data_IF_140874389763
#
_entry.id   IF_140874389763
#
_cell.length_a   1.000
_cell.length_b   1.000
_cell.length_c   1.000
_cell.angle_alpha   90.00
_cell.angle_beta   90.00
_cell.angle_gamma   90.00
#
_symmetry.space_group_name_H-M   'P 1'
#
loop_
_entity.id
_entity.type
_entity.pdbx_description
1 polymer ?
#
# COMPACT_ATOMS: atom_id res chain seq x y z
N UNK A 1 -34.66 -7.32 -0.52
CA UNK A 1 -33.91 -8.22 -1.06
C UNK A 1 -32.71 -7.40 -1.16
N UNK A 2 -32.30 -6.36 -1.89
CA UNK A 2 -31.28 -5.48 -2.02
C UNK A 2 -30.64 -5.17 -1.16
N UNK A 3 -31.28 -5.16 0.21
CA UNK A 3 -30.06 -4.72 1.20
C UNK A 3 -28.81 -5.84 1.63
N UNK A 4 -29.11 -7.50 1.09
CA UNK A 4 -28.23 -8.63 1.67
C UNK A 4 -27.34 -8.58 0.65
N UNK A 5 -27.95 -8.04 -0.72
CA UNK A 5 -26.79 -8.53 -2.22
C UNK A 5 -25.95 -7.26 -2.11
N UNK A 6 -26.08 -5.89 -1.34
CA UNK A 6 -24.89 -4.78 -1.35
C UNK A 6 -24.36 -5.26 -0.34
N UNK A 7 -24.44 -6.13 0.99
CA UNK A 7 -23.90 -6.27 2.24
C UNK A 7 -22.46 -7.78 1.61
N UNK A 8 -23.18 -8.32 0.39
CA UNK A 8 -22.63 -9.57 0.04
C UNK A 8 -21.39 -9.07 -1.05
N UNK A 9 -21.71 -7.79 -1.37
CA UNK A 9 -21.06 -7.22 -2.52
C UNK A 9 -20.03 -6.22 -1.32
N UNK A 10 -19.96 -5.52 -0.56
CA UNK A 10 -18.81 -5.10 0.75
C UNK A 10 -18.12 -5.97 1.26
N UNK A 11 -18.70 -7.58 1.45
CA UNK A 11 -17.84 -8.21 2.30
C UNK A 11 -16.97 -8.93 0.57
N UNK A 12 -17.46 -9.00 -0.59
CA UNK A 12 -16.69 -9.68 -1.81
C UNK A 12 -16.03 -8.83 -1.68
N UNK A 13 -15.61 -7.51 -2.07
CA UNK A 13 -14.84 -6.60 -2.01
C UNK A 13 -13.73 -6.40 -0.84
N UNK A 14 -14.47 -7.15 0.49
CA UNK A 14 -13.19 -7.12 1.74
C UNK A 14 -12.24 -8.27 1.34
N UNK A 15 -13.13 -9.38 1.44
CA UNK A 15 -12.46 -10.41 0.95
C UNK A 15 -11.42 -10.51 -0.72
N UNK A 16 -11.97 -9.95 -1.62
CA UNK A 16 -10.51 -9.75 -2.91
C UNK A 16 -10.06 -9.04 -2.12
N UNK A 17 -10.26 -7.78 -0.98
CA UNK A 17 -9.09 -7.29 -0.70
C UNK A 17 -8.27 -7.87 -0.19
N UNK A 18 -8.23 -8.92 0.57
CA UNK A 18 -7.83 -10.20 1.49
C UNK A 18 -7.41 -11.15 0.53
N UNK A 19 -8.01 -11.53 -0.86
CA UNK A 19 -7.42 -12.18 -1.18
C UNK A 19 -6.23 -12.11 -2.52
N UNK A 20 -5.98 -10.85 -2.60
CA UNK A 20 -4.94 -9.98 -2.97
C UNK A 20 -4.03 -10.34 -2.51
N UNK A 21 -4.19 -10.87 -1.11
CA UNK A 21 -3.14 -11.62 -0.33
C UNK A 21 -2.37 -12.83 -0.66
N UNK A 22 -3.24 -13.45 -1.86
CA UNK A 22 -2.61 -14.57 -2.41
C UNK A 22 -1.43 -14.24 -3.20
N UNK A 23 -0.35 -14.34 -2.57
CA UNK A 23 0.92 -14.07 -3.61
C UNK A 23 1.45 -13.19 -3.21
N UNK A 24 1.59 -11.81 -2.05
CA UNK A 24 2.21 -10.58 -2.43
C UNK A 24 3.66 -10.72 -3.00
N UNK A 25 3.81 -10.98 -4.17
CA UNK A 25 5.31 -11.04 -4.49
C UNK A 25 5.91 -9.39 -4.00
N UNK A 26 6.84 -9.71 -2.76
CA UNK A 26 7.04 -8.55 -1.68
C UNK A 26 8.64 -7.68 -2.34
N UNK A 27 9.69 -8.54 -3.36
CA UNK A 27 10.42 -7.73 -3.67
C UNK A 27 9.96 -7.21 -4.93
N UNK A 28 8.65 -7.78 -5.72
CA UNK A 28 8.60 -6.89 -6.50
C UNK A 28 7.44 -5.11 -6.15
N UNK A 29 6.98 -5.55 -4.99
CA UNK A 29 6.05 -4.87 -4.00
C UNK A 29 7.40 -3.68 -3.80
N UNK A 30 7.98 -4.22 -3.51
CA UNK A 30 9.16 -3.43 -2.37
C UNK A 30 9.85 -2.57 -3.51
N UNK A 31 10.32 -3.17 -4.62
CA UNK A 31 10.95 -2.51 -6.02
C UNK A 31 10.08 -0.98 -5.86
N UNK A 32 8.81 -1.59 -6.62
CA UNK A 32 7.79 -0.52 -7.02
C UNK A 32 7.93 0.64 -6.27
N UNK A 33 7.91 0.17 -4.42
CA UNK A 33 7.77 1.34 -3.62
C UNK A 33 8.86 2.26 -3.49
N UNK A 34 9.62 1.30 -3.92
CA UNK A 34 11.79 2.33 -3.76
C UNK A 34 11.29 3.62 -5.43
N UNK A 35 10.94 3.02 -6.12
CA UNK A 35 10.68 3.63 -7.49
C UNK A 35 9.86 5.05 -7.40
N UNK A 36 8.64 4.29 -6.65
CA UNK A 36 7.32 5.77 -5.72
C UNK A 36 8.07 6.57 -5.34
N UNK A 37 9.07 6.07 -4.30
CA UNK A 37 9.73 6.98 -3.22
C UNK A 37 10.77 7.98 -4.28
N UNK A 38 11.22 7.35 -5.23
CA UNK A 38 12.29 8.43 -5.78
C UNK A 38 11.41 9.36 -6.65
N UNK A 39 10.43 8.90 -7.08
CA UNK A 39 9.83 9.66 -7.88
C UNK A 39 8.56 11.22 -6.62
N UNK A 40 8.47 11.02 -5.60
CA UNK A 40 7.99 11.26 -4.76
C UNK A 40 8.78 12.69 -3.88
N UNK A 41 9.80 12.09 -3.59
CA UNK A 41 11.55 12.40 -2.95
C UNK A 41 11.71 14.09 -3.25
N UNK A 42 11.52 14.56 -4.72
CA UNK A 42 11.26 16.16 -4.81
C UNK A 42 10.02 16.61 -3.93
N UNK A 43 9.16 16.05 -4.07
CA UNK A 43 7.98 16.57 -3.33
C UNK A 43 7.93 16.35 -1.37
N UNK A 44 8.79 15.61 -1.05
CA UNK A 44 9.31 15.60 0.34
C UNK A 44 10.54 16.63 0.40
N UNK A 45 11.13 16.87 -0.21
CA UNK A 45 12.26 17.66 -0.55
C UNK A 45 11.75 19.44 -0.40
N UNK A 46 10.87 19.59 -1.32
CA UNK A 46 10.09 20.62 -1.00
C UNK A 46 9.12 21.34 -0.32
N UNK A 47 9.51 19.64 1.23
CA UNK A 47 9.05 20.26 2.22
C UNK A 47 7.18 19.50 2.22
N UNK A 48 6.74 19.15 1.61
CA UNK A 48 5.47 18.24 1.16
C UNK A 48 5.47 17.26 2.26
N UNK A 49 5.22 17.08 3.62
CA UNK A 49 5.09 16.02 4.48
C UNK A 49 4.89 14.95 4.26
N UNK A 50 5.46 13.74 4.20
CA UNK A 50 4.87 12.45 3.76
C UNK A 50 2.97 11.69 3.92
N UNK A 51 2.58 12.50 4.69
CA UNK A 51 1.66 12.93 5.30
C UNK A 51 0.60 13.20 4.21
N UNK A 52 1.07 14.66 3.77
CA UNK A 52 0.34 15.46 2.72
C UNK A 52 0.67 14.25 0.83
N UNK A 53 1.75 14.17 0.88
CA UNK A 53 2.06 13.28 -0.58
C UNK A 53 1.00 12.30 -0.11
N UNK A 54 0.99 11.26 1.26
CA UNK A 54 0.32 10.07 0.99
C UNK A 54 -1.19 10.03 1.35
N UNK A 55 -1.93 11.22 1.49
CA UNK A 55 -3.60 11.56 1.35
C UNK A 55 -3.55 11.63 0.20
N UNK A 56 -2.90 12.09 -0.58
CA UNK A 56 -3.23 12.75 -2.02
C UNK A 56 -2.89 11.23 -3.26
N UNK A 57 -1.57 10.41 -2.71
CA UNK A 57 -1.56 9.71 -3.20
C UNK A 57 -2.30 8.25 -2.92
N UNK A 58 -2.77 7.70 -4.03
CA UNK A 58 -3.15 5.93 -3.42
C UNK A 58 -2.06 4.92 -3.14
N UNK A 59 -1.47 5.29 -3.96
CA UNK A 59 0.09 4.39 -4.88
C UNK A 59 0.88 4.79 -3.13
N UNK A 60 1.21 5.74 -3.16
CA UNK A 60 1.99 6.03 -1.58
C UNK A 60 1.11 5.42 -0.93
N UNK A 61 0.06 5.50 0.19
CA UNK A 61 -0.44 4.58 1.10
C UNK A 61 -0.42 3.69 0.91
N UNK A 62 0.00 2.90 -0.30
CA UNK A 62 -0.15 1.38 -0.82
C UNK A 62 1.39 1.05 0.29
N UNK A 63 2.14 1.51 -0.60
CA UNK A 63 3.28 1.74 -0.07
C UNK A 63 4.01 1.64 1.02
N UNK A 64 3.58 2.37 2.19
CA UNK A 64 3.61 2.32 3.45
C UNK A 64 2.85 1.47 4.28
N UNK A 65 1.45 1.00 3.95
CA UNK A 65 1.51 -0.31 4.06
C UNK A 65 1.62 -1.72 4.27
N UNK A 66 2.41 -1.94 2.76
CA UNK A 66 3.34 -2.56 2.39
C UNK A 66 4.34 -3.01 3.30
N UNK A 67 5.39 -1.62 3.30
CA UNK A 67 6.32 -1.77 3.87
C UNK A 67 6.39 -2.24 5.79
N UNK A 68 5.42 -1.25 6.27
CA UNK A 68 4.33 -1.93 7.07
C UNK A 68 4.52 -3.36 7.59
N UNK A 69 3.67 -3.82 6.61
CA UNK A 69 3.33 -5.38 6.61
C UNK A 69 4.94 -5.82 6.47
N UNK A 70 5.79 -5.83 5.23
CA UNK A 70 7.22 -6.34 5.62
C UNK A 70 8.37 -6.30 6.02
N UNK A 71 8.21 -5.12 6.98
CA UNK A 71 8.98 -4.97 8.20
C UNK A 71 8.31 -6.13 9.45
N UNK A 72 6.52 -6.66 9.71
CA UNK A 72 6.04 -7.00 10.42
C UNK A 72 6.36 -8.02 10.18
N UNK A 73 6.70 -9.04 9.11
CA UNK A 73 6.71 -10.46 8.65
C UNK A 73 8.35 -10.09 7.96
N UNK A 74 9.29 -9.61 9.03
CA UNK A 74 10.80 -9.52 8.61
C UNK A 74 11.12 -9.71 6.85
N UNK A 75 10.53 -9.48 5.75
CA UNK A 75 10.99 -9.49 4.71
C UNK A 75 12.36 -8.75 4.45
N UNK A 76 13.42 -9.57 3.76
CA UNK A 76 14.41 -8.65 3.68
C UNK A 76 14.27 -7.74 2.86
N UNK A 77 15.09 -6.26 2.71
CA UNK A 77 14.50 -5.40 2.33
C UNK A 77 13.87 -4.45 2.31
N UNK A 78 13.19 -4.55 3.58
CA UNK A 78 12.01 -3.64 4.27
C UNK A 78 12.28 -2.07 5.18
N UNK A 79 13.73 -2.52 5.44
CA UNK A 79 14.33 -1.88 6.53
C UNK A 79 14.03 -0.28 6.91
N UNK A 80 14.01 0.69 5.75
CA UNK A 80 14.48 1.87 5.52
C UNK A 80 12.99 2.22 4.91
N UNK A 81 12.13 2.88 5.73
CA UNK A 81 11.23 4.30 6.12
C UNK A 81 11.34 5.56 6.05
#
# INVERSE_FOLDING_TARGET
MIRAVRLALVVLGLVGARANAAVIDWQAELQRCRELRASVAPLLQAGEGISAVGRSNRSVRRCIWIQRMAVRKKIPGAENW
#
